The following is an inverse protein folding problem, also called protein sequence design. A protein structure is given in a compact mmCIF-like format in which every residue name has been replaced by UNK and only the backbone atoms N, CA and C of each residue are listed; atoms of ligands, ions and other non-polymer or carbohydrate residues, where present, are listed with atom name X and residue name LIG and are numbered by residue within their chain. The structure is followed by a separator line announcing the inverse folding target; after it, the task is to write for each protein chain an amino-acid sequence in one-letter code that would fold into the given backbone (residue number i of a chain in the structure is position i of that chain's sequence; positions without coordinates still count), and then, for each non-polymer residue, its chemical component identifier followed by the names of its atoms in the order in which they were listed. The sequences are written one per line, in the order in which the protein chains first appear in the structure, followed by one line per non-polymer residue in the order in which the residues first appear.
data_IF_914088513303
#
_entry.id   IF_914088513303
#
_cell.length_a   1.000
_cell.length_b   1.000
_cell.length_c   1.000
_cell.angle_alpha   90.00
_cell.angle_beta   90.00
_cell.angle_gamma   90.00
#
_symmetry.space_group_name_H-M   'P 1'
#
loop_
_entity.id
_entity.type
_entity.pdbx_description
1 polymer ?
#
# COMPACT_ATOMS: atom_id res chain seq x y z
N UNK A 1 8.03 12.43 -18.51
CA UNK A 1 7.81 13.36 -17.22
C UNK A 1 6.42 13.54 -17.05
N UNK A 2 6.55 13.79 -15.71
CA UNK A 2 5.41 14.93 -14.62
C UNK A 2 5.27 16.46 -15.59
N UNK A 3 3.71 16.14 -16.53
CA UNK A 3 3.39 17.23 -17.03
C UNK A 3 2.12 17.62 -16.36
N UNK A 4 1.62 18.98 -15.72
CA UNK A 4 0.66 19.62 -15.59
C UNK A 4 -0.24 20.01 -16.66
N UNK A 5 -0.64 19.60 -17.39
CA UNK A 5 -1.28 20.47 -18.81
C UNK A 5 -2.99 20.11 -18.68
N UNK A 6 -3.26 19.11 -17.65
CA UNK A 6 -4.77 19.61 -17.19
C UNK A 6 -4.76 20.48 -16.34
N UNK A 7 -4.35 21.86 -15.69
CA UNK A 7 -4.47 22.60 -14.72
C UNK A 7 -4.73 23.82 -15.97
N UNK A 8 -6.17 23.90 -16.51
CA UNK A 8 -6.86 24.59 -17.13
C UNK A 8 -7.25 25.96 -16.82
N UNK A 9 -7.03 27.42 -17.06
CA UNK A 9 -7.84 28.25 -16.69
C UNK A 9 -9.01 28.38 -15.85
N UNK A 10 -9.73 28.30 -16.89
CA UNK A 10 -11.60 28.18 -16.02
C UNK A 10 -11.74 27.17 -14.99
N UNK A 11 -10.69 26.15 -14.91
CA UNK A 11 -10.91 25.16 -13.42
C UNK A 11 -10.43 25.49 -12.12
N UNK A 12 -9.41 27.07 -12.12
CA UNK A 12 -8.77 27.45 -11.07
C UNK A 12 -9.62 28.03 -9.96
N UNK A 13 -11.18 29.14 -10.83
CA UNK A 13 -12.36 29.01 -9.91
C UNK A 13 -12.59 28.10 -9.07
N UNK A 14 -12.36 27.03 -9.51
CA UNK A 14 -13.13 25.66 -8.79
C UNK A 14 -12.41 25.45 -7.51
N UNK A 15 -11.50 25.86 -7.64
CA UNK A 15 -10.74 25.73 -6.42
C UNK A 15 -10.92 26.48 -5.09
N UNK A 16 -11.88 27.45 -5.13
CA UNK A 16 -11.81 28.35 -4.63
C UNK A 16 -12.28 28.47 -3.38
N UNK A 17 -13.78 27.39 -3.53
CA UNK A 17 -14.24 26.90 -2.38
C UNK A 17 -13.15 25.99 -1.41
N UNK A 18 -12.09 25.40 -1.81
CA UNK A 18 -11.53 24.24 -1.28
C UNK A 18 -10.87 24.38 0.21
N UNK A 19 -11.26 23.67 1.47
CA UNK A 19 -10.75 23.88 2.72
C UNK A 19 -8.44 23.79 2.22
N UNK A 20 -8.15 23.20 1.19
CA UNK A 20 -7.13 23.05 1.56
C UNK A 20 -6.81 24.09 0.02
N UNK A 21 -7.51 24.49 -1.21
CA UNK A 21 -7.08 24.48 -2.04
C UNK A 21 -6.07 23.93 -2.92
N UNK A 22 -4.67 24.43 -3.71
CA UNK A 22 -4.31 23.21 -4.43
C UNK A 22 -3.22 22.84 -3.88
N UNK A 23 -2.88 22.06 -3.69
CA UNK A 23 -1.77 21.51 -2.86
C UNK A 23 -0.73 20.64 -3.64
N UNK A 24 -0.74 20.77 -4.77
CA UNK A 24 0.00 20.17 -5.86
C UNK A 24 1.26 21.97 -6.13
N UNK A 25 2.24 21.26 -6.10
CA UNK A 25 3.72 22.50 -6.72
C UNK A 25 3.30 22.71 -7.73
N UNK A 26 3.75 21.06 -8.72
CA UNK A 26 3.63 21.59 -10.44
C UNK A 26 1.85 22.46 -10.32
N UNK A 27 0.82 22.26 -9.89
CA UNK A 27 -0.04 22.80 -10.34
C UNK A 27 -0.22 24.41 -9.69
N UNK A 28 -0.31 24.99 -8.69
CA UNK A 28 -0.11 25.77 -7.85
C UNK A 28 0.85 27.16 -8.73
N UNK A 29 2.13 26.69 -9.61
CA UNK A 29 2.92 27.21 -10.43
C UNK A 29 2.13 27.58 -11.58
N UNK A 30 1.50 26.53 -12.57
CA UNK A 30 0.85 26.60 -13.57
C UNK A 30 -0.49 27.47 -13.57
N UNK A 31 -1.14 27.14 -12.28
CA UNK A 31 -2.33 28.33 -11.58
C UNK A 31 -2.08 29.92 -11.47
N UNK A 32 -0.64 29.99 -10.88
CA UNK A 32 -0.01 31.64 -10.78
C UNK A 32 0.09 32.05 -12.01
N UNK A 33 0.99 31.18 -12.90
CA UNK A 33 1.27 31.66 -14.58
C UNK A 33 -0.24 31.73 -15.39
N UNK A 34 -1.17 30.84 -14.92
CA UNK A 34 -2.95 31.68 -16.14
C UNK A 34 -3.34 32.55 -15.82
N UNK A 35 -3.25 32.78 -14.14
CA UNK A 35 -3.61 33.93 -13.13
C UNK A 35 -2.93 35.44 -13.54
N UNK A 36 -2.05 35.43 -13.94
CA UNK A 36 -0.99 36.28 -14.31
C UNK A 36 -1.24 36.78 -15.62
N UNK A 37 -1.37 35.92 -16.09
CA UNK A 37 -1.24 36.39 -17.57
C UNK A 37 -2.65 36.35 -18.71
N UNK A 38 -4.11 35.93 -17.72
CA UNK A 38 -5.34 35.45 -18.04
C UNK A 38 -5.15 34.65 -19.36
N UNK A 39 -4.46 34.06 -19.30
CA UNK A 39 -4.29 33.20 -20.72
C UNK A 39 -4.51 31.50 -20.07
N UNK A 40 -5.17 30.30 -21.09
CA UNK A 40 -4.71 28.66 -21.45
C UNK A 40 -3.51 28.51 -20.94
N UNK A 41 -3.53 27.34 -19.56
CA UNK A 41 -2.19 26.65 -19.80
C UNK A 41 -1.42 26.21 -20.90
N UNK A 42 0.05 27.01 -21.18
CA UNK A 42 0.23 26.85 -22.49
C UNK A 42 1.50 25.63 -22.22
N UNK A 43 1.09 24.62 -21.30
CA UNK A 43 1.32 23.18 -21.40
C UNK A 43 0.18 22.35 -21.87
N UNK A 44 -1.12 22.94 -22.48
CA UNK A 44 -2.29 22.10 -22.82
C UNK A 44 -2.55 23.02 -23.92
N UNK A 45 -1.61 24.47 -24.91
CA UNK A 45 -1.98 25.04 -25.54
C UNK A 45 -0.95 24.54 -26.88
N UNK A 46 0.17 23.91 -26.09
CA UNK A 46 1.19 23.30 -27.07
C UNK A 46 1.18 21.83 -26.67
N UNK A 47 0.68 20.87 -25.75
CA UNK A 47 0.59 19.60 -25.84
C UNK A 47 1.06 18.45 -26.80
N UNK A 48 0.83 19.17 -28.26
CA UNK A 48 1.07 18.48 -29.67
C UNK A 48 2.91 18.30 -30.03
N UNK A 49 2.71 19.56 -29.81
CA UNK A 49 4.11 20.22 -29.76
C UNK A 49 5.35 19.25 -28.46
N UNK A 50 4.60 19.17 -27.35
CA UNK A 50 5.53 18.47 -26.44
C UNK A 50 5.48 17.07 -26.71
N UNK A 51 4.83 16.11 -27.07
CA UNK A 51 4.74 14.78 -27.66
C UNK A 51 5.64 14.32 -28.75
N UNK A 52 6.11 15.57 -29.77
CA UNK A 52 6.84 15.67 -30.97
C UNK A 52 7.77 15.53 -30.28
N UNK A 53 8.54 16.16 -29.12
CA UNK A 53 9.50 16.39 -28.33
C UNK A 53 9.69 15.07 -27.72
N UNK A 54 8.54 14.51 -26.45
CA UNK A 54 8.49 12.96 -26.07
C UNK A 54 9.18 12.12 -26.88
N UNK A 55 8.33 11.97 -28.27
CA UNK A 55 8.60 10.80 -28.92
C UNK A 55 9.85 10.54 -29.68
N UNK A 56 10.20 11.91 -29.71
CA UNK A 56 11.73 11.68 -30.51
C UNK A 56 12.78 11.20 -29.53
N UNK A 57 12.45 10.88 -27.83
CA UNK A 57 13.30 10.10 -26.97
C UNK A 57 12.64 8.87 -26.34
N UNK A 58 11.63 8.72 -26.87
CA UNK A 58 11.02 7.60 -26.10
C UNK A 58 10.37 8.27 -24.21
N UNK A 59 10.23 8.98 -24.09
CA UNK A 59 9.59 9.51 -22.65
C UNK A 59 8.34 9.47 -22.64
N UNK A 60 8.11 8.49 -21.47
CA UNK A 60 6.69 8.58 -21.13
C UNK A 60 5.77 9.77 -20.36
N UNK A 61 4.66 10.16 -20.87
CA UNK A 61 3.87 11.08 -20.17
C UNK A 61 3.70 10.29 -18.81
N UNK A 62 3.86 11.24 -17.37
CA UNK A 62 2.76 10.86 -16.51
C UNK A 62 2.02 12.67 -16.08
N UNK A 63 0.92 12.30 -16.69
CA UNK A 63 0.06 13.64 -16.73
C UNK A 63 -0.10 13.87 -15.07
N UNK A 64 -0.02 15.07 -15.13
CA UNK A 64 0.42 15.33 -13.87
C UNK A 64 -0.93 15.67 -12.97
N UNK A 65 -1.43 15.51 -11.45
CA UNK A 65 -2.97 15.70 -10.68
C UNK A 65 -2.44 17.43 -10.34
N UNK A 66 -2.28 18.57 -10.91
CA UNK A 66 -2.29 19.44 -10.57
C UNK A 66 -3.40 20.28 -9.65
N UNK A 67 -4.55 19.61 -9.52
CA UNK A 67 -5.97 19.83 -8.74
C UNK A 67 -6.05 18.87 -7.70
N UNK A 68 -5.21 18.08 -7.58
CA UNK A 68 -5.56 16.84 -6.53
C UNK A 68 -6.18 17.07 -5.27
N UNK A 69 -6.63 16.74 -4.28
CA UNK A 69 -7.63 16.88 -3.15
C UNK A 69 -5.83 17.17 -2.19
N UNK A 70 -5.78 17.87 -1.04
CA UNK A 70 -5.19 18.34 -0.16
C UNK A 70 -5.91 17.65 1.27
N UNK A 71 -7.10 17.48 1.29
CA UNK A 71 -7.64 17.14 2.37
C UNK A 71 -8.75 16.52 2.34
N UNK A 72 -8.87 15.50 3.20
CA UNK A 72 -10.63 14.29 3.08
C UNK A 72 -11.23 15.45 2.75
N UNK A 73 -12.02 16.71 3.13
CA UNK A 73 -13.02 17.71 2.32
C UNK A 73 -12.89 18.12 1.37
N UNK A 74 -11.75 18.32 0.69
CA UNK A 74 -12.03 18.13 -1.16
C UNK A 74 -11.81 17.39 -1.96
N UNK A 75 -11.77 16.37 -1.75
CA UNK A 75 -11.54 14.93 -2.32
C UNK A 75 -13.07 14.83 -3.44
N UNK A 76 -12.78 14.42 -4.43
CA UNK A 76 -13.47 14.03 -5.55
C UNK A 76 -14.05 15.55 -5.94
N UNK A 77 -13.89 17.02 -5.88
CA UNK A 77 -14.56 17.52 -6.17
C UNK A 77 -14.83 18.31 -7.23
N UNK A 78 -15.67 18.96 -8.19
CA UNK A 78 -15.63 19.68 -9.11
C UNK A 78 -14.25 19.16 -10.14
N UNK A 79 -13.10 20.60 -9.50
CA UNK A 79 -11.89 20.78 -9.96
C UNK A 79 -11.14 19.67 -10.12
N UNK A 80 -11.16 18.59 -9.14
CA UNK A 80 -10.19 17.63 -9.05
C UNK A 80 -10.95 16.58 -10.52
N UNK A 81 -12.47 16.57 -10.66
CA UNK A 81 -12.55 15.63 -11.82
C UNK A 81 -12.67 16.33 -13.20
N UNK A 82 -13.08 17.48 -13.03
CA UNK A 82 -12.28 18.47 -14.55
C UNK A 82 -11.24 18.03 -15.20
N UNK A 83 -10.36 18.11 -13.98
CA UNK A 83 -8.95 18.16 -14.59
C UNK A 83 -8.85 16.37 -15.28
N UNK A 84 -9.06 15.61 -14.31
CA UNK A 84 -9.02 14.37 -14.38
C UNK A 84 -9.47 13.96 -15.93
N UNK A 85 -10.94 14.73 -16.43
CA UNK A 85 -11.79 14.54 -17.84
C UNK A 85 -10.67 14.93 -18.79
N UNK A 86 -10.13 15.85 -18.29
CA UNK A 86 -8.96 16.64 -19.24
C UNK A 86 -7.91 15.90 -19.43
N UNK A 87 -7.07 14.93 -18.31
CA UNK A 87 -6.26 14.26 -18.97
C UNK A 87 -6.77 13.00 -19.60
N UNK A 88 -7.78 12.36 -19.71
CA UNK A 88 -8.11 11.44 -20.49
C UNK A 88 -8.57 12.06 -21.91
N UNK A 89 -8.74 13.33 -22.20
CA UNK A 89 -8.65 13.96 -23.82
C UNK A 89 -7.47 14.14 -24.10
N UNK A 90 -6.09 14.39 -23.20
CA UNK A 90 -4.80 14.73 -23.27
C UNK A 90 -4.17 13.11 -23.55
N UNK A 91 -4.82 12.17 -23.24
CA UNK A 91 -4.03 10.84 -22.99
C UNK A 91 -4.63 10.61 -24.54
N UNK A 92 -5.21 10.87 -25.17
CA UNK A 92 -6.06 9.97 -26.61
C UNK A 92 -5.26 10.80 -27.11
N UNK A 93 -5.03 12.50 -27.19
CA UNK A 93 -3.79 13.30 -28.00
C UNK A 93 -2.31 12.60 -27.84
N UNK A 94 -2.03 12.35 -26.93
CA UNK A 94 -0.69 11.75 -26.84
C UNK A 94 -0.73 10.50 -27.56
N UNK A 95 -1.18 9.57 -27.35
CA UNK A 95 -1.58 8.62 -28.40
C UNK A 95 -1.56 8.54 -29.48
N UNK A 96 -2.49 9.33 -29.91
CA UNK A 96 -2.73 9.58 -31.51
C UNK A 96 -1.10 9.97 -32.06
N UNK A 97 0.07 10.52 -30.78
CA UNK A 97 1.31 10.60 -31.72
C UNK A 97 2.13 9.37 -31.21
N UNK A 98 1.71 8.12 -30.49
CA UNK A 98 2.35 6.99 -30.14
C UNK A 98 3.36 7.75 -28.83
N UNK A 99 3.06 8.46 -27.93
CA UNK A 99 3.36 8.58 -26.87
C UNK A 99 2.94 7.63 -25.65
N UNK A 100 3.56 7.09 -24.76
CA UNK A 100 2.98 6.25 -23.99
C UNK A 100 2.75 7.05 -22.54
N UNK A 101 1.95 6.79 -21.59
CA UNK A 101 0.83 7.43 -21.37
C UNK A 101 0.29 6.89 -20.13
N UNK A 102 0.99 7.12 -18.75
CA UNK A 102 0.14 7.07 -17.27
C UNK A 102 -0.46 8.83 -16.65
N UNK A 103 -1.80 8.26 -15.76
CA UNK A 103 -2.07 9.54 -15.59
C UNK A 103 -2.23 9.68 -13.75
N UNK A 104 -1.40 10.20 -13.52
CA UNK A 104 -1.16 10.48 -12.16
C UNK A 104 -3.09 10.91 -11.15
N UNK A 105 -2.83 10.57 -10.23
CA UNK A 105 -4.23 10.44 -9.44
C UNK A 105 -4.14 11.16 -8.09
N UNK A 106 -5.17 11.43 -7.15
CA UNK A 106 -5.29 11.92 -5.89
C UNK A 106 -4.55 11.49 -4.68
N UNK A 107 -4.70 12.46 -3.71
CA UNK A 107 -3.59 12.58 -2.35
C UNK A 107 -4.85 12.07 -1.50
N UNK A 108 -5.83 13.06 -0.99
CA UNK A 108 -6.14 12.86 -0.08
C UNK A 108 -7.18 12.46 -0.45
N UNK A 109 -7.98 11.05 0.25
CA UNK A 109 -9.43 10.70 0.06
C UNK A 109 -10.01 9.46 0.96
N UNK A 110 -10.95 9.65 1.42
CA UNK A 110 -12.03 8.29 3.05
C UNK A 110 -11.95 7.69 2.29
N UNK A 111 -11.73 6.22 2.40
CA UNK A 111 -11.81 4.82 2.02
C UNK A 111 -13.34 4.87 1.33
N UNK A 112 -14.36 5.35 1.52
CA UNK A 112 -15.93 5.36 0.84
C UNK A 112 -15.65 5.81 -0.67
N UNK A 113 -14.89 7.06 -0.63
CA UNK A 113 -14.40 7.75 -1.83
C UNK A 113 -13.66 7.48 -2.89
N UNK A 114 -12.70 6.52 -2.51
CA UNK A 114 -11.67 5.73 -2.83
C UNK A 114 -12.38 4.91 -4.48
N UNK A 115 -13.05 3.99 -4.65
CA UNK A 115 -13.80 3.43 -5.48
C UNK A 115 -14.05 4.10 -7.06
N UNK A 116 -14.67 5.40 -6.54
CA UNK A 116 -15.26 6.78 -7.35
C UNK A 116 -14.21 7.10 -8.00
N UNK A 117 -12.88 7.31 -7.74
CA UNK A 117 -11.73 7.38 -8.40
C UNK A 117 -10.95 6.87 -9.45
N UNK A 118 -11.05 5.17 -8.81
CA UNK A 118 -10.56 4.31 -10.00
C UNK A 118 -11.82 4.34 -11.17
N UNK A 119 -13.13 4.20 -10.82
CA UNK A 119 -14.23 4.44 -12.02
C UNK A 119 -14.20 5.20 -12.31
N UNK A 120 -14.09 6.28 -12.45
CA UNK A 120 -14.08 7.85 -12.89
C UNK A 120 -12.20 7.83 -14.06
N UNK A 121 -11.42 7.50 -13.49
CA UNK A 121 -10.40 7.20 -14.27
C UNK A 121 -10.40 6.21 -15.16
N UNK A 122 -10.79 4.77 -14.80
CA UNK A 122 -10.90 4.12 -16.13
C UNK A 122 -11.64 4.09 -17.00
N UNK A 123 -13.35 5.28 -16.52
CA UNK A 123 -13.78 5.67 -17.61
C UNK A 123 -13.37 6.67 -18.51
N UNK A 124 -12.54 7.78 -17.98
CA UNK A 124 -12.33 9.12 -18.74
C UNK A 124 -10.89 8.91 -18.88
N UNK A 125 -10.32 8.06 -18.71
CA UNK A 125 -8.45 7.88 -19.23
C UNK A 125 -8.35 6.63 -20.31
N UNK A 126 -9.54 5.68 -20.53
CA UNK A 126 -9.39 4.67 -21.20
C UNK A 126 -8.37 3.72 -20.95
N UNK A 127 -8.75 3.52 -19.40
CA UNK A 127 -7.67 2.58 -18.99
C UNK A 127 -6.18 2.69 -19.02
N UNK A 128 -5.88 3.73 -19.14
CA UNK A 128 -4.40 4.28 -18.90
C UNK A 128 -3.68 4.09 -17.70
N UNK A 129 -2.52 3.37 -17.42
CA UNK A 129 -1.94 3.30 -16.14
C UNK A 129 -2.12 4.27 -15.30
N UNK A 130 -2.81 4.14 -13.81
CA UNK A 130 -2.72 5.41 -13.16
C UNK A 130 -1.66 5.16 -12.04
N UNK A 131 -1.29 6.17 -11.51
CA UNK A 131 -0.08 6.29 -10.78
C UNK A 131 -0.77 7.39 -9.66
N UNK A 132 -0.73 6.92 -8.27
CA UNK A 132 -1.37 7.82 -7.13
C UNK A 132 -0.41 8.28 -6.00
N UNK A 133 -0.92 8.62 -5.59
CA UNK A 133 0.16 9.51 -4.01
C UNK A 133 -0.70 8.91 -3.14
N UNK A 134 -0.59 7.88 -2.30
CA UNK A 134 -1.28 7.06 -1.59
C UNK A 134 -2.84 6.40 -1.95
N UNK A 135 -4.21 7.10 -1.83
CA UNK A 135 -4.30 8.06 -1.04
C UNK A 135 -4.31 8.32 0.26
N UNK A 136 -4.01 9.15 0.89
CA UNK A 136 -4.67 9.36 2.78
C UNK A 136 -5.75 9.29 2.83
N UNK A 137 -5.86 8.43 3.74
CA UNK A 137 -7.61 8.10 4.14
C UNK A 137 -7.69 8.82 5.37
N UNK A 138 -7.05 9.35 5.76
CA UNK A 138 -7.09 10.94 7.09
C UNK A 138 -6.16 11.39 7.13
N UNK A 139 -6.35 12.81 7.65
CA UNK A 139 -5.60 14.00 8.01
C UNK A 139 -5.02 14.30 9.78
N UNK A 140 -5.65 13.37 9.91
CA UNK A 140 -5.53 13.56 11.42
C UNK A 140 -4.14 12.75 12.42
N UNK A 141 -3.28 12.26 11.08
CA UNK A 141 -2.34 11.07 11.83
C UNK A 141 -0.75 11.92 11.25
N UNK A 142 -0.30 13.31 11.20
CA UNK A 142 0.76 13.99 10.91
C UNK A 142 2.17 12.88 11.54
N UNK A 143 2.89 12.18 11.11
CA UNK A 143 4.03 11.73 11.25
C UNK A 143 3.67 10.53 11.02
N UNK A 144 2.47 9.92 10.56
CA UNK A 144 1.87 8.29 10.29
C UNK A 144 1.45 8.49 9.10
N UNK A 145 2.06 9.66 8.00
CA UNK A 145 1.15 9.57 6.84
C UNK A 145 1.34 8.45 6.18
N UNK A 146 2.45 7.95 5.72
CA UNK A 146 2.98 6.77 5.58
C UNK A 146 2.05 5.43 5.85
N UNK A 147 1.09 5.69 7.13
CA UNK A 147 0.14 4.65 7.49
C UNK A 147 -1.53 4.68 6.98
N UNK A 148 -1.68 6.41 7.12
CA UNK A 148 -2.67 6.86 6.53
C UNK A 148 -3.12 6.60 5.13
N UNK A 149 -1.27 6.70 4.38
CA UNK A 149 -2.14 6.20 2.94
C UNK A 149 -2.09 4.87 2.67
N UNK A 150 -0.67 3.94 3.33
CA UNK A 150 -1.08 2.37 2.76
C UNK A 150 -2.16 1.87 3.04
N UNK A 151 -3.37 2.37 3.87
CA UNK A 151 -4.49 2.19 3.32
C UNK A 151 -5.19 1.99 2.41
N UNK A 152 -5.13 3.48 1.41
CA UNK A 152 -5.54 4.09 0.68
C UNK A 152 -4.87 3.12 -0.78
N UNK A 153 -3.39 2.96 -0.37
CA UNK A 153 -2.86 2.81 -1.60
C UNK A 153 -2.94 1.30 -1.86
N UNK A 154 -2.99 0.29 -1.41
CA UNK A 154 -3.65 -0.93 -1.03
C UNK A 154 -5.18 -1.06 -1.21
N UNK A 155 -5.85 -0.66 -0.71
CA UNK A 155 -7.20 0.00 -1.78
C UNK A 155 -7.20 0.34 -3.20
N UNK A 156 -6.60 1.23 -3.61
CA UNK A 156 -6.58 1.77 -4.89
C UNK A 156 -5.79 1.25 -5.81
N UNK A 157 -4.79 0.32 -5.22
CA UNK A 157 -3.98 -1.21 -5.63
C UNK A 157 -4.81 -2.01 -5.87
N UNK A 158 -5.23 -2.35 -5.23
CA UNK A 158 -6.19 -3.64 -5.34
C UNK A 158 -7.38 -2.85 -6.73
N UNK A 159 -8.04 -2.21 -6.75
CA UNK A 159 -9.06 -1.53 -7.72
C UNK A 159 -8.44 -1.24 -9.00
N UNK A 160 -7.26 -1.57 -9.38
CA UNK A 160 -6.55 -1.30 -10.32
C UNK A 160 -5.43 -0.21 -10.77
N UNK A 161 -4.85 0.55 -9.58
CA UNK A 161 -4.04 1.48 -9.83
C UNK A 161 -2.74 0.66 -10.42
N UNK A 162 -2.11 1.36 -10.88
CA UNK A 162 -0.66 0.39 -11.62
C UNK A 162 0.55 0.96 -10.87
N UNK A 163 0.60 2.03 -10.19
CA UNK A 163 1.87 2.79 -9.45
C UNK A 163 1.65 3.07 -8.36
N UNK A 164 1.86 2.96 -7.18
CA UNK A 164 1.91 4.15 -6.20
C UNK A 164 3.13 4.65 -5.72
N UNK A 165 2.93 6.15 -5.79
CA UNK A 165 3.69 6.86 -4.83
C UNK A 165 3.62 7.08 -4.01
N UNK A 166 4.93 6.51 -2.78
CA UNK A 166 5.19 6.34 -1.72
C UNK A 166 4.40 7.68 -0.88
N UNK A 167 4.56 7.54 0.63
CA UNK A 167 4.22 8.82 1.56
C UNK A 167 5.03 8.59 2.64
N UNK A 168 5.89 9.63 2.82
CA UNK A 168 6.92 9.51 3.90
C UNK A 168 6.48 9.49 5.47
N UNK A 169 6.99 8.96 6.37
CA UNK A 169 6.53 9.17 8.08
C UNK A 169 5.96 10.74 8.02
N UNK A 170 7.47 11.69 7.73
CA UNK A 170 7.35 12.90 8.06
C UNK A 170 6.37 13.93 6.56
N UNK A 171 6.07 13.14 6.03
CA UNK A 171 5.02 13.87 4.46
C UNK A 171 3.84 15.01 5.93
N UNK A 172 4.07 16.40 5.09
CA UNK A 172 3.18 17.42 6.05
C UNK A 172 4.25 17.77 7.41
N UNK A 173 5.15 17.65 7.87
CA UNK A 173 5.97 17.64 9.01
C UNK A 173 7.42 18.79 8.37
N UNK A 174 8.02 17.53 7.50
CA UNK A 174 9.68 18.20 6.91
C UNK A 174 10.10 17.55 5.74
N UNK A 175 11.42 17.34 5.37
CA UNK A 175 12.31 16.96 4.49
C UNK A 175 12.56 15.33 5.17
N UNK A 176 12.28 13.89 4.62
CA UNK A 176 12.34 13.05 5.22
C UNK A 176 13.95 12.59 5.21
N UNK A 177 14.47 11.79 6.04
CA UNK A 177 15.87 11.27 6.43
C UNK A 177 15.96 10.11 5.77
N UNK A 178 17.04 9.18 5.92
CA UNK A 178 17.15 7.83 5.38
C UNK A 178 16.29 6.46 5.99
N UNK A 179 16.25 6.89 6.81
CA UNK A 179 15.05 5.88 7.82
C UNK A 179 13.49 5.96 7.24
N UNK A 180 13.21 7.38 7.18
CA UNK A 180 11.67 8.01 6.78
C UNK A 180 11.46 7.32 5.06
N UNK A 181 12.61 7.44 4.55
CA UNK A 181 12.85 6.70 3.15
C UNK A 181 12.26 4.85 3.10
N UNK A 182 13.29 4.51 4.08
CA UNK A 182 13.06 3.43 4.37
C UNK A 182 11.25 2.33 4.90
N UNK A 183 11.37 3.24 5.88
CA UNK A 183 9.91 3.16 6.25
C UNK A 183 9.06 3.06 5.04
N UNK A 184 8.85 4.70 4.12
CA UNK A 184 8.01 4.66 3.24
C UNK A 184 8.14 3.91 2.13
N UNK A 185 9.30 2.89 1.56
CA UNK A 185 9.72 2.14 0.55
C UNK A 185 9.05 1.39 1.36
N UNK A 186 9.05 0.65 2.51
CA UNK A 186 8.50 -1.03 3.06
C UNK A 186 7.08 -0.88 3.14
N UNK A 187 6.55 0.48 3.64
CA UNK A 187 5.19 0.06 3.77
C UNK A 187 4.24 0.34 2.49
N UNK A 188 5.00 0.93 1.16
CA UNK A 188 4.20 1.00 0.23
C UNK A 188 4.37 -0.67 -0.55
N UNK A 189 5.73 -1.08 -0.53
CA UNK A 189 6.15 -2.48 -0.36
C UNK A 189 5.04 -3.87 -0.18
N UNK A 190 4.70 -3.24 1.12
CA UNK A 190 3.36 -3.97 1.50
C UNK A 190 1.96 -3.82 1.10
N UNK A 191 1.86 -2.55 0.60
CA UNK A 191 0.46 -2.23 0.31
C UNK A 191 0.18 -2.14 -0.96
N UNK A 192 1.51 -2.68 -2.06
CA UNK A 192 1.36 -3.11 -3.36
C UNK A 192 1.31 -4.61 -3.42
N UNK A 193 1.88 -5.30 -2.51
CA UNK A 193 1.89 -6.75 -2.20
C UNK A 193 0.26 -6.90 -1.94
N UNK A 194 -0.46 -6.26 -0.77
CA UNK A 194 -1.35 -6.97 -0.28
C UNK A 194 -2.62 -6.37 -1.76
N UNK A 195 -2.31 -5.72 -2.49
CA UNK A 195 -3.20 -5.15 -3.36
C UNK A 195 -2.92 -6.69 -4.87
N UNK A 196 -1.65 -6.72 -4.93
CA UNK A 196 -0.88 -8.16 -5.58
C UNK A 196 -2.40 -9.83 -5.24
N UNK A 197 -1.93 -9.76 -4.19
CA UNK A 197 -2.74 -10.47 -3.60
C UNK A 197 -4.46 -10.51 -3.15
N UNK A 198 -5.08 -9.33 -3.07
CA UNK A 198 -6.25 -9.24 -3.53
C UNK A 198 -6.71 -9.26 -4.79
N UNK A 199 -6.19 -8.77 -5.87
CA UNK A 199 -6.07 -9.27 -7.25
C UNK A 199 -5.83 -10.72 -7.26
N UNK A 200 -5.41 -11.16 -7.11
CA UNK A 200 -5.42 -12.56 -7.07
C UNK A 200 -4.13 -13.22 -8.28
N UNK A 201 -3.00 -12.01 -8.12
CA UNK A 201 -2.20 -12.00 -9.29
C UNK A 201 -1.05 -13.12 -8.85
N UNK A 202 -0.98 -14.01 -10.16
CA UNK A 202 0.14 -15.23 -10.11
C UNK A 202 1.03 -14.64 -9.64
N UNK A 203 1.53 -15.46 -8.55
CA UNK A 203 2.94 -16.15 -7.91
C UNK A 203 2.78 -15.04 -6.70
N UNK A 204 2.16 -14.35 -6.28
CA UNK A 204 1.57 -13.22 -4.99
C UNK A 204 1.96 -14.45 -3.91
N UNK A 205 0.93 -15.06 -3.77
CA UNK A 205 0.83 -15.67 -2.79
C UNK A 205 1.80 -16.79 -2.25
N UNK A 206 2.48 -17.04 -3.03
CA UNK A 206 3.87 -18.10 -3.19
C UNK A 206 4.61 -17.47 -2.06
N UNK A 207 5.30 -16.10 -1.98
CA UNK A 207 5.89 -15.92 -0.80
C UNK A 207 5.32 -15.62 0.65
N UNK A 208 3.90 -15.06 0.87
CA UNK A 208 3.55 -15.51 1.56
C UNK A 208 3.08 -16.94 2.56
N UNK A 209 3.07 -17.87 1.35
CA UNK A 209 2.91 -19.46 1.95
C UNK A 209 4.56 -19.42 2.26
N UNK A 210 5.51 -19.22 1.81
CA UNK A 210 6.86 -19.85 1.94
C UNK A 210 7.24 -19.45 3.48
N UNK A 211 6.68 -18.00 3.62
CA UNK A 211 7.18 -17.11 5.11
C UNK A 211 6.03 -17.87 5.79
N UNK A 212 5.10 -17.85 5.93
CA UNK A 212 3.98 -18.41 6.78
C UNK A 212 4.29 -20.01 7.26
N UNK A 213 4.77 -21.40 5.97
CA UNK A 213 5.68 -21.80 6.92
C UNK A 213 6.79 -22.06 7.19
N UNK A 214 7.91 -21.50 6.88
CA UNK A 214 8.52 -21.20 7.51
C UNK A 214 8.85 -20.61 8.69
N UNK A 215 7.60 -19.87 8.98
CA UNK A 215 7.45 -19.09 10.60
C UNK A 215 6.49 -20.83 11.41
N UNK A 216 5.96 -21.31 10.49
CA UNK A 216 5.03 -22.82 11.26
C UNK A 216 6.15 -23.88 11.70
N UNK A 217 7.06 -24.13 10.71
CA UNK A 217 8.14 -24.60 10.89
C UNK A 217 9.52 -24.50 12.11
N UNK A 218 9.16 -23.28 12.37
CA UNK A 218 10.35 -22.50 13.22
C UNK A 218 11.43 -21.89 12.88
N UNK A 219 11.71 -21.97 11.16
CA UNK A 219 12.96 -21.63 10.54
C UNK A 219 12.78 -20.05 10.23
N UNK A 220 13.39 -19.72 11.54
CA UNK A 220 13.74 -18.53 12.24
C UNK A 220 14.16 -17.75 10.62
N UNK A 221 15.51 -18.33 10.60
CA UNK A 221 16.36 -17.26 9.71
C UNK A 221 15.16 -17.21 8.23
N UNK A 222 14.87 -18.32 7.52
CA UNK A 222 14.55 -18.36 6.45
C UNK A 222 13.14 -17.48 6.54
N UNK A 223 12.06 -17.31 7.58
CA UNK A 223 11.23 -16.32 8.18
C UNK A 223 11.57 -14.76 7.65
N UNK A 224 12.68 -14.48 8.12
CA UNK A 224 13.75 -13.13 8.42
C UNK A 224 14.27 -12.70 7.25
N UNK A 225 14.31 -13.44 6.28
CA UNK A 225 15.30 -13.46 4.68
C UNK A 225 14.08 -13.69 3.67
N UNK A 226 12.98 -13.75 4.02
CA UNK A 226 11.58 -13.85 3.43
C UNK A 226 10.94 -12.45 3.51
N UNK A 227 11.13 -12.02 4.90
CA UNK A 227 10.86 -10.83 4.97
C UNK A 227 10.72 -9.66 3.97
N UNK A 228 9.41 -8.09 3.94
CA UNK A 228 10.30 -7.33 3.52
C UNK A 228 11.65 -6.48 3.72
N UNK A 229 11.67 -6.65 5.25
CA UNK A 229 13.35 -5.90 5.39
C UNK A 229 13.52 -6.82 6.66
N UNK A 230 14.34 -7.84 6.29
CA UNK A 230 14.91 -9.06 6.70
C UNK A 230 15.66 -8.23 8.37
N UNK A 231 16.24 -7.51 8.04
CA UNK A 231 17.30 -7.01 9.07
C UNK A 231 16.63 -6.50 10.19
N UNK A 232 15.44 -5.71 9.67
CA UNK A 232 14.63 -5.27 10.70
C UNK A 232 14.02 -6.71 11.55
N UNK A 233 13.34 -7.78 10.38
CA UNK A 233 13.05 -8.75 11.22
C UNK A 233 13.48 -9.48 12.18
N UNK A 234 15.32 -9.54 11.87
CA UNK A 234 16.12 -10.16 12.95
C UNK A 234 16.03 -9.51 14.13
N UNK A 235 15.90 -8.06 13.73
CA UNK A 235 16.63 -7.10 15.26
C UNK A 235 15.56 -7.25 16.55
N UNK A 236 14.17 -7.35 15.64
CA UNK A 236 12.68 -6.98 16.50
C UNK A 236 13.13 -8.66 17.11
N UNK A 237 13.25 -9.94 16.86
CA UNK A 237 13.65 -10.83 17.45
C UNK A 237 14.49 -11.21 18.51
N UNK A 238 16.17 -10.59 17.78
CA UNK A 238 16.84 -10.60 18.81
C UNK A 238 17.20 -9.59 19.92
N UNK A 239 16.45 -8.20 19.89
CA UNK A 239 16.26 -7.64 21.06
C UNK A 239 15.70 -8.43 22.49
N UNK A 240 15.14 -9.93 21.78
CA UNK A 240 14.53 -10.47 23.66
C UNK A 240 15.17 -11.65 23.38
N UNK A 241 15.43 -12.35 22.18
CA UNK A 241 16.07 -13.97 22.31
C UNK A 241 17.23 -13.54 21.16
N UNK A 242 18.88 -13.11 21.63
CA UNK A 242 19.32 -12.80 20.60
C UNK A 242 20.67 -13.96 20.78
N UNK A 243 20.58 -14.99 21.08
CA UNK A 243 21.67 -16.19 20.87
C UNK A 243 21.09 -17.07 20.00
N UNK A 244 22.10 -17.40 19.15
CA UNK A 244 22.12 -18.32 17.42
C UNK A 244 21.31 -19.31 18.23
N UNK A 245 21.30 -20.20 19.38
CA UNK A 245 20.65 -21.30 19.76
C UNK A 245 18.96 -20.45 19.44
N UNK A 246 18.36 -19.75 19.69
CA UNK A 246 16.94 -19.24 19.37
C UNK A 246 16.51 -19.18 18.01
N UNK A 247 17.19 -19.13 17.25
CA UNK A 247 17.19 -19.01 15.92
C UNK A 247 16.61 -20.43 15.48
N UNK A 248 16.68 -21.91 16.28
CA UNK A 248 15.81 -23.06 16.13
C UNK A 248 15.15 -23.48 17.12
N UNK A 249 14.71 -22.43 18.12
CA UNK A 249 13.76 -22.60 19.25
C UNK A 249 12.45 -22.21 18.60
N UNK A 250 11.86 -23.21 19.28
CA UNK A 250 10.30 -23.56 18.60
C UNK A 250 9.21 -22.75 19.57
N UNK A 251 9.67 -22.07 19.73
CA UNK A 251 9.07 -20.61 20.50
C UNK A 251 9.49 -18.66 20.17
N UNK A 252 8.71 -18.28 20.58
CA UNK A 252 9.30 -16.45 20.73
C UNK A 252 8.79 -16.31 21.55
N UNK A 253 9.48 -14.95 22.24
CA UNK A 253 9.42 -14.20 23.49
C UNK A 253 8.07 -13.70 23.69
N UNK A 254 6.99 -14.01 23.21
CA UNK A 254 5.39 -13.75 22.98
C UNK A 254 4.54 -14.77 23.91
N UNK A 255 5.15 -16.04 23.47
CA UNK A 255 4.20 -16.99 23.95
C UNK A 255 5.55 -18.39 25.25
N UNK A 256 6.54 -17.76 24.91
CA UNK A 256 7.60 -18.63 25.48
C UNK A 256 7.41 -20.10 25.34
N UNK A 257 8.05 -21.03 26.22
CA UNK A 257 8.41 -22.81 25.23
C UNK A 257 7.17 -23.31 25.88
N UNK A 258 6.18 -23.37 26.71
CA UNK A 258 5.13 -23.61 27.12
C UNK A 258 4.16 -23.33 26.50
N UNK A 259 3.56 -22.56 26.07
CA UNK A 259 2.19 -21.68 25.45
C UNK A 259 2.25 -21.54 23.80
N UNK A 260 3.45 -21.30 22.98
CA UNK A 260 3.26 -21.53 21.48
C UNK A 260 2.43 -21.89 21.16
N UNK A 261 1.60 -21.85 20.63
CA UNK A 261 0.31 -22.75 19.66
C UNK A 261 0.83 -23.23 18.21
N UNK A 262 2.11 -23.00 18.02
CA UNK A 262 2.33 -23.46 16.68
C UNK A 262 3.04 -24.53 17.13
N UNK A 263 3.97 -24.46 18.22
CA UNK A 263 4.43 -25.83 18.86
C UNK A 263 3.32 -26.89 19.52
N UNK A 264 2.31 -26.61 20.44
CA UNK A 264 1.10 -27.38 20.22
C UNK A 264 0.74 -27.89 19.40
N UNK A 265 0.72 -27.54 17.80
CA UNK A 265 -0.08 -27.55 16.92
C UNK A 265 0.45 -28.89 16.07
N UNK A 266 2.02 -28.29 16.25
CA UNK A 266 2.82 -30.11 15.57
C UNK A 266 2.97 -30.84 16.52
N UNK A 267 3.16 -30.54 18.17
CA UNK A 267 3.30 -31.75 18.42
C UNK A 267 2.06 -33.04 19.07
N UNK A 268 0.31 -32.48 18.12
CA UNK A 268 -0.63 -32.91 18.06
C UNK A 268 -0.51 -33.80 16.63
N UNK A 269 0.03 -33.00 15.62
CA UNK A 269 0.31 -33.61 14.30
C UNK A 269 1.14 -34.92 14.63
N UNK A 270 1.98 -34.94 15.24
CA UNK A 270 3.29 -35.90 15.12
C UNK A 270 2.79 -37.10 16.63
N UNK A 271 1.90 -36.72 17.46
CA UNK A 271 0.98 -37.57 17.56
C UNK A 271 0.75 -38.28 16.89
N UNK A 272 -0.77 -37.80 16.07
CA UNK A 272 -1.85 -38.12 15.55
C UNK A 272 -1.11 -39.18 14.42
N UNK A 273 0.59 -38.80 13.95
CA UNK A 273 1.09 -39.44 13.18
C UNK A 273 1.74 -41.15 13.69
N UNK A 274 2.10 -40.74 14.85
CA UNK A 274 2.89 -41.88 15.38
C UNK A 274 1.82 -42.86 15.91
N UNK A 275 0.54 -42.58 15.86
CA UNK A 275 -0.81 -43.51 16.17
C UNK A 275 -1.32 -44.61 15.30
N UNK A 276 -1.07 -43.89 14.01
CA UNK A 276 -1.29 -43.70 12.67
C UNK A 276 -2.67 -43.66 12.71
N UNK A 277 -3.36 -42.83 13.33
CA UNK A 277 -4.80 -42.23 13.24
C UNK A 277 -4.82 -41.10 12.33
N UNK A 278 -6.19 -40.80 11.68
CA UNK A 278 -5.93 -39.61 11.24
C UNK A 278 -5.90 -38.35 12.53
N UNK A 279 -5.90 -37.03 11.84
CA UNK A 279 -5.84 -36.00 12.60
C UNK A 279 -7.04 -35.50 13.65
N UNK A 280 -7.89 -35.56 13.07
CA UNK A 280 -9.47 -35.49 13.59
C UNK A 280 -9.89 -36.72 14.66
N UNK A 281 -9.52 -37.94 14.63
CA UNK A 281 -9.50 -39.20 15.05
C UNK A 281 -8.34 -39.05 16.59
N UNK A 282 -6.71 -38.29 16.58
CA UNK A 282 -5.98 -37.98 17.83
C UNK A 282 -6.05 -36.74 18.22
N UNK A 283 -7.04 -35.40 17.41
CA UNK A 283 -7.86 -35.03 18.27
C UNK A 283 -8.78 -35.03 19.45
N UNK A 284 -9.85 -36.51 18.78
CA UNK A 284 -10.38 -36.35 19.73
C UNK A 284 -9.87 -37.39 20.72
N UNK A 285 -8.97 -38.15 20.65
CA UNK A 285 -8.69 -39.44 21.66
C UNK A 285 -7.69 -38.36 22.60
N UNK A 286 -6.61 -37.63 22.54
CA UNK A 286 -5.93 -36.41 22.87
C UNK A 286 -6.66 -35.72 23.69
N UNK A 287 -8.00 -35.10 23.28
CA UNK A 287 -8.90 -34.67 24.25
C UNK A 287 -9.38 -35.28 25.19
N UNK A 288 -9.68 -36.39 25.13
CA UNK A 288 -10.64 -37.27 26.04
C UNK A 288 -9.21 -37.64 26.57
N UNK A 289 -8.43 -37.95 26.67
CA UNK A 289 -7.29 -38.69 27.57
C UNK A 289 -6.45 -37.04 28.28
N UNK A 290 -6.82 -35.90 28.17
CA UNK A 290 -6.65 -34.57 28.78
C UNK A 290 -7.23 -34.31 29.61
N UNK A 291 -9.17 -34.48 29.40
CA UNK A 291 -10.02 -34.52 30.03
C UNK A 291 -9.71 -35.53 31.50
N UNK A 292 -9.51 -36.61 31.26
CA UNK A 292 -9.01 -37.66 32.18
C UNK A 292 -8.07 -37.35 32.68
N UNK A 293 -6.78 -36.53 32.46
CA UNK A 293 -5.84 -36.16 33.19
C UNK A 293 -6.09 -34.91 33.70
N UNK A 294 -6.64 -34.24 33.17
CA UNK A 294 -7.38 -32.59 34.48
C UNK A 294 -8.27 -33.06 35.38
N UNK A 295 -8.95 -34.17 35.12
CA UNK A 295 -10.02 -34.70 36.34
C UNK A 295 -9.05 -35.18 37.02
N UNK A 296 -8.10 -36.07 37.33
CA UNK A 296 -6.77 -36.63 37.94
C UNK A 296 -6.33 -36.02 38.78
N UNK A 297 -5.99 -34.72 37.86
CA UNK A 297 -5.00 -33.80 38.79
C UNK A 297 -5.94 -32.65 39.38
N UNK A 298 -7.28 -32.95 39.82
CA UNK A 298 -7.99 -31.98 40.55
C UNK A 298 -9.04 -31.21 40.00
N UNK A 299 -9.01 -31.49 38.62
CA UNK A 299 -9.61 -30.38 38.24
C UNK A 299 -9.63 -28.70 38.02
N UNK A 300 -8.19 -28.77 38.47
CA UNK A 300 -8.28 -27.11 39.21
C UNK A 300 -7.57 -26.93 37.21
N UNK A 301 -7.60 -25.67 37.35
CA UNK A 301 -7.28 -24.78 35.76
C UNK A 301 -6.02 -23.80 36.32
N UNK A 302 -5.55 -23.96 37.40
CA UNK A 302 -4.44 -23.58 37.96
C UNK A 302 -4.02 -24.13 39.29
N UNK A 303 -2.56 -24.78 39.01
CA UNK A 303 -2.14 -25.40 40.33
C UNK A 303 -1.28 -24.12 40.86
N UNK A 304 -1.31 -23.61 42.65
CA UNK A 304 -0.19 -23.23 42.86
C UNK A 304 1.43 -23.78 42.46
N UNK A 305 1.97 -23.40 42.69
CA UNK A 305 3.26 -23.34 42.06
C UNK A 305 4.29 -23.80 43.54
#
# INVERSE_FOLDING_TARGET
FTIHAGVRLPFIPMTAKRLTGIVSRGGSIMAKWCLAHHRESFLYERFEDICEIMKAYDVSFSLGDGLRPGSIHDANDEAQMAELATLGELTTIAWKHDVQTMIEGPGHVPMHLIKHNMDEQLRLCHEAPFYTLGPLTTDIAPGYDHITSAIGAAMIGWYGTAMLCYVTPKEHLGLPNKKDVKDGIIAYKIAAHAADLAKGHPGAQLRDNALSKARFEFRWDDQFNLGFDPDTAKDFHDETLPKDSMKTAHFCSMCGPHFCSMKITQDVREYAAKQGVSTDEALKQGMQEKAIEFVKRGAEIYHRA
#
